data_IF_498996473867
#
_entry.id   IF_498996473867
#
_cell.length_a   1.000
_cell.length_b   1.000
_cell.length_c   1.000
_cell.angle_alpha   90.00
_cell.angle_beta   90.00
_cell.angle_gamma   90.00
#
_symmetry.space_group_name_H-M   'P 1'
#
loop_
_entity.id
_entity.type
_entity.pdbx_description
1 polymer ?
#
# COMPACT_ATOMS: atom_id res chain seq x y z
N UNK A 1 6.59 -5.85 9.91
CA UNK A 1 7.63 -6.36 9.61
C UNK A 1 7.68 -7.15 11.23
N UNK A 2 9.37 -7.73 11.28
CA UNK A 2 9.79 -8.24 12.88
C UNK A 2 11.49 -8.05 13.02
N UNK A 3 11.61 -7.73 13.44
CA UNK A 3 12.86 -8.03 13.71
C UNK A 3 13.55 -7.07 12.64
N UNK A 4 13.40 -5.95 12.48
CA UNK A 4 14.48 -5.28 11.50
C UNK A 4 13.55 -5.61 10.12
N UNK A 5 12.91 -6.71 9.75
CA UNK A 5 13.21 -7.28 8.58
C UNK A 5 11.57 -7.35 8.16
N UNK A 6 11.47 -6.45 6.79
CA UNK A 6 10.02 -7.02 5.86
C UNK A 6 9.50 -8.00 5.85
N UNK A 7 8.45 -8.72 6.51
CA UNK A 7 7.87 -10.25 5.91
C UNK A 7 7.19 -10.04 4.72
N UNK A 8 7.52 -10.66 3.51
CA UNK A 8 7.06 -10.89 2.39
C UNK A 8 7.36 -9.45 1.43
N UNK A 9 8.52 -9.54 1.28
CA UNK A 9 8.97 -7.65 0.38
C UNK A 9 8.75 -7.94 -0.72
N UNK A 10 9.39 -9.29 -1.22
CA UNK A 10 9.32 -9.53 -2.32
C UNK A 10 7.72 -9.44 -3.22
N UNK A 11 6.52 -9.82 -2.61
CA UNK A 11 5.27 -10.25 -2.78
C UNK A 11 4.91 -8.89 -2.28
N UNK A 12 5.23 -8.10 -1.29
CA UNK A 12 4.86 -6.22 -1.20
C UNK A 12 5.36 -5.69 -3.01
N UNK A 13 6.37 -5.57 -2.95
CA UNK A 13 6.96 -5.37 -4.12
C UNK A 13 6.15 -5.36 -5.16
N UNK A 14 5.99 -6.96 -5.74
CA UNK A 14 5.10 -7.28 -6.97
C UNK A 14 3.54 -6.73 -7.10
N UNK A 15 3.09 -6.59 -5.94
CA UNK A 15 1.78 -6.31 -5.66
C UNK A 15 1.61 -4.91 -6.02
N UNK A 16 2.60 -3.98 -5.84
CA UNK A 16 2.81 -2.38 -5.69
C UNK A 16 3.01 -2.23 -7.25
N UNK A 17 4.00 -3.20 -8.18
CA UNK A 17 3.98 -2.97 -9.22
C UNK A 17 3.10 -3.42 -10.81
N UNK A 18 2.43 -4.34 -9.83
CA UNK A 18 1.03 -5.12 -10.39
C UNK A 18 -0.36 -3.79 -10.46
N UNK A 19 0.04 -3.30 -9.28
CA UNK A 19 -1.49 -1.89 -9.00
C UNK A 19 -0.69 -0.55 -9.71
N UNK A 20 0.51 -0.34 -10.12
CA UNK A 20 0.91 0.64 -10.60
C UNK A 20 0.86 0.38 -12.28
N UNK A 21 1.10 -0.60 -12.75
CA UNK A 21 0.76 -1.30 -13.97
C UNK A 21 -0.60 -0.83 -14.59
N UNK A 22 -1.25 -1.50 -13.65
CA UNK A 22 -3.33 -1.43 -14.01
C UNK A 22 -4.01 -0.49 -13.77
N UNK A 23 -2.63 0.76 -12.87
CA UNK A 23 -3.10 2.38 -12.71
C UNK A 23 -2.28 3.25 -13.89
N UNK A 24 -1.75 2.32 -14.71
CA UNK A 24 -0.64 3.23 -15.78
C UNK A 24 -0.17 4.63 -14.93
N UNK A 25 0.55 3.81 -13.50
CA UNK A 25 1.50 5.07 -12.98
C UNK A 25 3.37 4.65 -13.78
N UNK A 26 3.86 5.13 -14.27
CA UNK A 26 5.05 4.36 -14.72
C UNK A 26 5.98 5.60 -14.19
N UNK A 27 7.56 5.39 -14.21
CA UNK A 27 8.37 6.17 -13.29
C UNK A 27 8.73 5.78 -12.19
N UNK A 28 7.93 5.04 -11.21
CA UNK A 28 8.25 4.75 -10.10
C UNK A 28 10.01 3.72 -9.80
N UNK A 29 10.69 4.24 -9.27
CA UNK A 29 12.06 3.78 -9.08
C UNK A 29 11.75 3.32 -7.79
N UNK A 30 12.22 1.56 -8.11
CA UNK A 30 11.39 0.48 -7.17
C UNK A 30 13.44 0.19 -6.61
N UNK A 31 14.05 0.69 -6.73
CA UNK A 31 15.43 -0.11 -6.43
C UNK A 31 15.15 1.21 -4.97
N UNK A 32 14.93 2.71 -5.02
CA UNK A 32 15.03 3.66 -4.12
C UNK A 32 13.86 3.09 -3.29
N UNK A 33 12.75 2.81 -3.69
CA UNK A 33 11.59 2.40 -2.84
C UNK A 33 12.01 1.28 -2.13
N UNK A 34 12.43 0.56 -2.35
CA UNK A 34 13.02 -1.05 -1.47
C UNK A 34 14.12 -0.47 -0.62
N UNK A 35 14.78 0.13 -0.71
CA UNK A 35 16.10 0.69 0.02
C UNK A 35 15.35 1.48 1.28
N UNK A 36 14.58 2.41 0.80
CA UNK A 36 13.83 3.11 1.77
C UNK A 36 13.31 2.42 2.73
N UNK A 37 12.50 1.11 2.23
CA UNK A 37 11.24 0.27 3.11
C UNK A 37 12.19 -0.17 3.95
N UNK A 38 13.46 -0.84 3.79
CA UNK A 38 14.37 -1.83 4.13
C UNK A 38 15.05 -0.31 5.51
N UNK A 39 15.30 0.66 5.04
CA UNK A 39 15.77 1.45 6.48
C UNK A 39 15.08 1.67 7.18
N UNK A 40 13.87 1.71 7.05
CA UNK A 40 12.67 2.08 7.46
C UNK A 40 12.37 1.06 8.67
N UNK A 41 12.68 0.02 8.12
CA UNK A 41 12.13 -1.35 8.70
C UNK A 41 13.39 -1.52 9.96
N UNK A 42 14.82 -1.33 9.79
CA UNK A 42 15.99 -2.17 10.54
C UNK A 42 15.87 -1.38 12.54
N UNK A 43 14.99 -0.36 12.48
CA UNK A 43 15.13 -0.01 13.68
C UNK A 43 14.28 -0.81 14.27
N UNK A 44 13.40 -1.90 13.97
CA UNK A 44 12.14 -2.18 14.28
C UNK A 44 11.67 -3.30 14.96
N UNK A 45 11.60 -4.06 16.53
CA UNK A 45 11.65 -4.93 16.55
C UNK A 45 10.45 -5.59 16.15
N UNK A 46 8.82 -4.23 16.20
CA UNK A 46 8.16 -5.32 15.30
C UNK A 46 7.23 -3.72 15.04
N UNK A 47 6.49 -4.01 13.81
CA UNK A 47 5.55 -2.46 13.45
C UNK A 47 5.02 -3.18 12.52
N UNK A 48 3.85 -1.89 11.58
CA UNK A 48 3.44 -2.12 10.69
C UNK A 48 4.19 -1.55 9.86
N UNK A 49 4.34 -1.46 8.40
CA UNK A 49 5.02 -0.54 7.32
C UNK A 49 4.16 -0.46 6.27
N UNK A 50 3.73 0.58 6.11
CA UNK A 50 2.96 1.30 4.89
C UNK A 50 3.26 1.80 3.67
N UNK A 51 2.99 1.68 2.66
CA UNK A 51 3.56 2.04 1.29
C UNK A 51 2.46 2.69 0.80
N UNK A 52 2.25 4.23 0.15
CA UNK A 52 1.81 4.67 -1.14
C UNK A 52 2.05 5.15 -1.90
N UNK A 53 1.42 4.79 -3.13
CA UNK A 53 2.05 5.02 -4.57
C UNK A 53 1.17 6.02 -4.87
N UNK A 54 1.33 7.00 -5.72
CA UNK A 54 0.73 8.31 -6.17
C UNK A 54 0.84 8.38 -7.46
N UNK A 55 0.14 9.01 -8.80
CA UNK A 55 0.58 9.69 -9.76
C UNK A 55 1.41 11.01 -9.78
N UNK A 56 1.68 11.29 -8.63
CA UNK A 56 2.10 12.65 -8.36
C UNK A 56 0.96 14.06 -8.41
N UNK A 57 1.17 14.85 -8.56
CA UNK A 57 0.63 16.16 -9.21
C UNK A 57 0.85 16.75 -10.03
N UNK A 58 -0.38 17.73 -10.63
CA UNK A 58 -0.22 18.21 -12.38
C UNK A 58 -1.46 17.98 -12.48
N UNK A 59 -1.63 18.11 -13.75
CA UNK A 59 -2.32 17.73 -15.11
C UNK A 59 -3.57 19.10 -14.50
N UNK A 60 -4.68 18.41 -15.63
CA UNK A 60 -6.23 18.99 -15.54
C UNK A 60 -7.37 18.07 -15.16
N UNK A 61 -8.31 18.29 -14.35
CA UNK A 61 -9.00 16.87 -14.13
C UNK A 61 -8.79 15.62 -13.97
N UNK A 62 -9.58 14.42 -14.46
CA UNK A 62 -9.10 13.63 -14.52
C UNK A 62 -7.54 12.81 -15.37
N UNK A 63 -7.33 14.10 -16.38
CA UNK A 63 -6.32 13.50 -17.69
C UNK A 63 -4.62 13.47 -16.53
N UNK A 64 -4.34 12.60 -16.94
CA UNK A 64 -2.84 12.57 -16.56
C UNK A 64 -1.37 12.83 -17.14
N UNK A 65 -2.10 13.65 -18.38
CA UNK A 65 -1.05 14.51 -19.20
C UNK A 65 -0.95 15.79 -18.24
N UNK A 66 0.57 15.73 -18.29
CA UNK A 66 1.00 16.72 -17.31
C UNK A 66 0.98 16.62 -15.88
N UNK A 67 0.80 15.52 -15.23
CA UNK A 67 1.16 15.17 -13.53
C UNK A 67 2.58 14.94 -13.88
N UNK A 68 2.91 15.49 -13.04
CA UNK A 68 4.92 14.86 -12.96
C UNK A 68 5.11 13.57 -11.89
N UNK A 69 6.10 13.31 -11.63
CA UNK A 69 6.76 12.10 -11.04
C UNK A 69 5.48 11.35 -10.21
N UNK A 70 5.65 9.94 -10.31
CA UNK A 70 5.18 9.70 -8.74
C UNK A 70 5.55 9.65 -7.46
N UNK A 71 4.79 10.16 -6.81
CA UNK A 71 4.81 10.11 -5.05
C UNK A 71 4.90 8.90 -4.52
N UNK A 72 6.17 8.47 -3.74
CA UNK A 72 6.62 7.00 -2.88
C UNK A 72 6.26 7.46 -1.37
N UNK A 73 5.31 7.24 -0.27
CA UNK A 73 5.50 7.56 0.61
C UNK A 73 5.64 6.37 1.74
N UNK A 74 6.48 5.85 2.33
CA UNK A 74 6.78 5.28 3.67
C UNK A 74 6.44 5.91 4.70
N UNK A 75 5.61 4.95 5.89
CA UNK A 75 5.16 5.27 6.93
C UNK A 75 5.62 3.92 7.74
N UNK A 76 5.36 4.32 9.12
CA UNK A 76 5.47 3.53 10.11
C UNK A 76 4.35 3.74 10.78
N UNK A 77 3.65 2.27 11.61
CA UNK A 77 2.80 2.23 12.53
C UNK A 77 2.89 1.43 13.84
N UNK A 78 2.36 1.91 14.46
CA UNK A 78 2.52 0.51 15.83
C UNK A 78 1.76 -0.67 15.46
N UNK A 79 2.43 -2.03 16.11
CA UNK A 79 2.07 -3.01 16.06
C UNK A 79 0.57 -3.27 16.47
N UNK A 80 -0.55 -3.43 15.97
CA UNK A 80 -1.80 -3.34 16.54
C UNK A 80 -2.01 -4.77 17.93
N UNK A 81 -1.81 -4.47 19.21
CA UNK A 81 -1.22 -5.50 20.08
C UNK A 81 -3.17 -6.45 20.11
N UNK A 82 -4.58 -5.52 19.73
CA UNK A 82 -5.23 -6.69 19.83
C UNK A 82 -5.23 -7.83 19.11
N UNK A 83 -3.86 -8.02 18.25
CA UNK A 83 -3.63 -8.92 17.10
C UNK A 83 -3.80 -10.58 17.53
N UNK A 84 -3.32 -10.22 19.00
CA UNK A 84 -2.50 -11.43 19.63
C UNK A 84 -4.09 -12.32 20.58
N UNK A 85 -4.99 -11.24 20.38
CA UNK A 85 -6.00 -11.93 21.47
C UNK A 85 -6.78 -12.61 20.63
N UNK A 86 -6.58 -11.76 19.56
CA UNK A 86 -7.82 -12.31 18.02
C UNK A 86 -7.08 -13.80 17.42
N UNK A 87 -6.13 -14.07 17.61
CA UNK A 87 -5.21 -15.20 17.39
C UNK A 87 -5.82 -16.36 17.95
N UNK A 88 -5.45 -16.16 19.82
CA UNK A 88 -5.81 -17.21 20.76
C UNK A 88 -7.65 -17.08 20.76
N UNK A 89 -8.16 -16.18 20.83
CA UNK A 89 -9.86 -16.40 20.81
C UNK A 89 -10.77 -16.71 19.97
N UNK A 90 -9.87 -16.64 18.67
CA UNK A 90 -10.71 -16.33 17.36
C UNK A 90 -11.52 -14.96 17.06
N UNK A 91 -11.95 -14.94 15.90
CA UNK A 91 -12.81 -13.50 15.39
C UNK A 91 -14.15 -14.07 14.75
N UNK A 92 -15.52 -13.63 15.55
CA UNK A 92 -16.32 -13.73 14.81
C UNK A 92 -16.87 -12.89 14.06
N UNK A 93 -17.33 -13.20 12.66
CA UNK A 93 -17.53 -12.89 11.50
C UNK A 93 -19.39 -12.70 11.33
N UNK A 94 -19.65 -11.18 10.32
CA UNK A 94 -21.07 -11.28 10.31
C UNK A 94 -20.80 -10.86 8.63
N UNK A 95 -22.44 -10.88 8.30
CA UNK A 95 -22.67 -10.43 6.95
C UNK A 95 -22.91 -9.01 7.07
N UNK A 96 -22.01 -8.47 6.11
CA UNK A 96 -21.98 -7.18 5.99
C UNK A 96 -23.13 -6.65 5.01
N UNK A 97 -24.39 -6.03 4.64
CA UNK A 97 -25.00 -5.34 3.91
C UNK A 97 -24.71 -4.38 3.14
N UNK A 98 -23.35 -4.29 3.28
CA UNK A 98 -22.59 -3.10 2.32
C UNK A 98 -22.11 -4.39 1.10
N UNK A 99 -22.27 -4.24 -0.13
CA UNK A 99 -21.54 -4.95 -1.14
C UNK A 99 -20.44 -4.36 -1.87
N UNK A 100 -19.50 -5.09 -2.12
CA UNK A 100 -18.52 -4.14 -3.00
C UNK A 100 -18.66 -4.14 -4.68
N UNK A 101 -18.68 -2.89 -5.04
CA UNK A 101 -18.92 -2.89 -6.41
C UNK A 101 -18.01 -3.80 -7.15
N UNK A 102 -18.25 -4.24 -7.90
CA UNK A 102 -17.71 -5.25 -9.24
C UNK A 102 -16.94 -4.42 -10.42
N UNK A 103 -16.02 -4.17 -10.21
CA UNK A 103 -14.96 -3.49 -11.35
C UNK A 103 -13.85 -4.35 -11.39
N UNK A 104 -13.50 -4.92 -12.68
CA UNK A 104 -12.09 -5.82 -12.80
C UNK A 104 -11.06 -4.70 -13.25
N UNK A 105 -11.58 -3.27 -13.69
CA UNK A 105 -9.92 -2.75 -13.83
C UNK A 105 -9.36 -2.21 -12.48
N UNK A 106 -10.26 -2.86 -11.27
CA UNK A 106 -10.04 -1.59 -9.82
C UNK A 106 -9.57 -3.69 -8.89
N UNK A 107 -10.61 -4.71 -9.61
CA UNK A 107 -10.51 -5.80 -8.40
C UNK A 107 -8.80 -6.10 -8.62
N UNK A 108 -8.88 -7.10 -6.94
CA UNK A 108 -7.85 -7.29 -6.04
C UNK A 108 -6.71 -6.11 -6.40
N UNK A 109 -6.83 -5.15 -6.35
CA UNK A 109 -6.37 -3.57 -6.49
C UNK A 109 -6.45 -3.18 -4.95
N UNK A 110 -4.91 -2.84 -3.87
CA UNK A 110 -5.23 -2.27 -2.54
C UNK A 110 -4.94 -1.00 -2.98
N UNK A 111 -5.71 0.08 -3.60
CA UNK A 111 -5.68 1.15 -4.19
C UNK A 111 -6.76 2.00 -2.77
N UNK A 112 -5.98 2.70 -2.81
CA UNK A 112 -6.56 4.10 -2.10
C UNK A 112 -6.83 5.32 -2.92
N UNK A 113 -8.35 5.59 -3.11
CA UNK A 113 -8.69 6.39 -4.54
C UNK A 113 -8.97 7.80 -3.23
N UNK A 114 -8.45 8.73 -3.15
CA UNK A 114 -8.93 10.02 -2.66
C UNK A 114 -8.91 10.99 -3.20
N UNK A 115 -10.01 11.04 -4.12
CA UNK A 115 -10.35 12.81 -3.98
C UNK A 115 -11.23 13.78 -3.41
N UNK A 116 -10.21 14.89 -3.29
CA UNK A 116 -10.14 16.13 -2.78
C UNK A 116 -11.17 16.73 -4.22
N UNK A 117 -12.40 17.25 -3.64
CA UNK A 117 -13.01 18.69 -4.54
C UNK A 117 -11.90 19.63 -4.98
#
# INVERSE_FOLDING_TARGET
MRQGKIVLLESHIQRLKEGCERLWIDGVDWLQLETEMQQAAQQQTQAVLKVIISAGSGGRGYSRRGCGEPTRIVSLAPWPQHYADLQQRGASLRLSPIRLARNPQFAVSSTLIVWSR
#
